data_IF_375819468179
#
_entry.id   IF_375819468179
#
_cell.length_a   1.000
_cell.length_b   1.000
_cell.length_c   1.000
_cell.angle_alpha   90.00
_cell.angle_beta   90.00
_cell.angle_gamma   90.00
#
_symmetry.space_group_name_H-M   'P 1'
#
loop_
_entity.id
_entity.type
_entity.pdbx_description
1 polymer ?
#
# COMPACT_ATOMS: atom_id res chain seq x y z
N UNK A 1 -11.30 -16.41 14.48
CA UNK A 1 -10.45 -15.89 13.30
C UNK A 1 -9.13 -16.88 13.34
N UNK A 2 -9.13 -17.81 14.37
CA UNK A 2 -8.00 -18.92 13.74
C UNK A 2 -8.45 -19.66 12.40
N UNK A 3 -9.91 -19.79 11.41
CA UNK A 3 -10.02 -20.51 10.75
C UNK A 3 -9.56 -20.15 9.32
N UNK A 4 -9.43 -18.88 9.10
CA UNK A 4 -9.06 -18.08 7.60
C UNK A 4 -7.62 -18.80 6.98
N UNK A 5 -6.39 -18.77 8.33
CA UNK A 5 -5.24 -18.44 8.25
C UNK A 5 -4.89 -20.20 7.40
N UNK A 6 -5.65 -21.20 7.99
CA UNK A 6 -5.86 -22.77 8.18
C UNK A 6 -6.05 -23.38 6.27
N UNK A 7 -6.73 -22.41 6.10
CA UNK A 7 -7.56 -22.86 4.24
C UNK A 7 -6.64 -22.38 3.59
N UNK A 8 -5.87 -21.39 3.53
CA UNK A 8 -4.88 -20.88 2.36
C UNK A 8 -3.74 -21.21 2.66
N UNK A 9 -3.23 -21.87 4.09
CA UNK A 9 -1.77 -22.56 3.35
C UNK A 9 -2.17 -24.29 3.45
N UNK A 10 -3.45 -25.11 3.19
CA UNK A 10 -4.01 -26.20 2.75
C UNK A 10 -4.28 -26.09 1.45
N UNK A 11 -5.08 -24.96 1.05
CA UNK A 11 -4.81 -24.86 -0.58
C UNK A 11 -3.71 -25.11 -1.15
N UNK A 12 -2.29 -24.14 -0.72
CA UNK A 12 -1.29 -23.99 -0.98
C UNK A 12 -0.54 -25.01 -0.89
N UNK A 13 -0.45 -25.42 -0.10
CA UNK A 13 0.06 -27.55 -0.20
C UNK A 13 -0.24 -28.42 -1.04
N UNK A 14 -1.36 -28.30 -0.77
CA UNK A 14 -2.67 -29.17 -1.71
C UNK A 14 -2.20 -28.65 -3.53
N UNK A 15 -1.77 -27.46 -3.99
CA UNK A 15 -1.45 -26.80 -4.97
C UNK A 15 -0.33 -27.08 -5.34
N UNK A 16 0.88 -27.35 -4.15
CA UNK A 16 2.28 -27.44 -4.41
C UNK A 16 2.55 -29.01 -4.72
N UNK A 17 1.78 -29.58 -3.78
CA UNK A 17 1.97 -31.13 -4.32
C UNK A 17 1.20 -32.02 -5.42
N UNK A 18 0.27 -30.85 -6.38
CA UNK A 18 -0.31 -31.11 -7.62
C UNK A 18 0.61 -30.64 -8.17
N UNK A 19 1.36 -29.45 -8.02
CA UNK A 19 2.36 -28.99 -9.41
C UNK A 19 3.40 -29.73 -9.16
N UNK A 20 4.00 -30.35 -8.56
CA UNK A 20 5.08 -31.60 -8.32
C UNK A 20 4.49 -32.88 -9.01
N UNK A 21 3.73 -33.17 -9.04
CA UNK A 21 3.20 -34.57 -9.29
C UNK A 21 2.77 -34.17 -11.07
N UNK A 22 2.71 -33.08 -11.55
CA UNK A 22 2.44 -32.76 -13.02
C UNK A 22 3.70 -32.21 -13.98
N UNK A 23 5.02 -31.60 -13.20
CA UNK A 23 5.56 -30.99 -13.68
C UNK A 23 6.96 -31.03 -12.94
N UNK A 24 6.78 -32.28 -11.72
CA UNK A 24 8.27 -32.61 -11.28
C UNK A 24 8.95 -31.36 -10.78
N UNK A 25 8.11 -30.39 -10.48
CA UNK A 25 8.60 -29.63 -9.73
C UNK A 25 7.54 -28.39 -9.20
N UNK A 26 7.64 -28.37 -7.29
CA UNK A 26 6.94 -27.39 -6.89
C UNK A 26 6.78 -26.07 -6.74
N UNK A 27 5.82 -25.30 -6.64
CA UNK A 27 5.86 -23.94 -6.28
C UNK A 27 7.06 -23.61 -5.44
N UNK A 28 7.33 -23.99 -3.75
CA UNK A 28 8.13 -23.52 -3.14
C UNK A 28 9.32 -23.92 -3.25
N UNK A 29 9.47 -25.27 -4.38
CA UNK A 29 11.04 -25.29 -5.25
C UNK A 29 11.19 -24.18 -5.84
N UNK A 30 10.72 -23.57 -6.59
CA UNK A 30 10.99 -22.41 -7.15
C UNK A 30 11.27 -21.34 -6.97
N UNK A 31 10.08 -21.31 -5.84
CA UNK A 31 10.07 -19.98 -4.91
C UNK A 31 11.35 -19.59 -3.75
N UNK A 32 12.41 -21.00 -3.56
CA UNK A 32 13.55 -21.39 -3.07
C UNK A 32 14.70 -21.03 -3.95
N UNK A 33 14.43 -21.61 -4.90
CA UNK A 33 15.56 -20.86 -5.97
C UNK A 33 15.41 -19.59 -6.17
N UNK A 34 14.03 -18.89 -6.30
CA UNK A 34 14.21 -17.53 -6.85
C UNK A 34 14.97 -16.91 -5.44
N UNK A 35 14.91 -16.99 -4.69
CA UNK A 35 15.78 -16.59 -2.76
C UNK A 35 17.48 -16.22 -3.03
N UNK A 36 17.77 -17.25 -4.15
CA UNK A 36 19.42 -17.58 -3.99
C UNK A 36 19.79 -16.11 -5.13
N UNK A 37 20.97 -15.96 -5.00
CA UNK A 37 21.74 -15.02 -5.68
C UNK A 37 22.99 -15.14 -5.76
N UNK A 38 23.72 -14.80 -7.36
CA UNK A 38 24.50 -14.67 -7.92
C UNK A 38 25.46 -15.93 -8.04
N UNK A 39 26.56 -16.16 -7.52
CA UNK A 39 27.55 -17.63 -7.83
C UNK A 39 26.38 -18.85 -6.63
N UNK A 40 25.84 -18.33 -5.56
CA UNK A 40 25.06 -19.85 -4.93
C UNK A 40 24.09 -20.01 -5.60
N UNK A 41 23.01 -19.05 -6.28
CA UNK A 41 21.89 -19.27 -7.29
C UNK A 41 22.23 -20.42 -8.51
N UNK A 42 23.46 -19.71 -9.07
CA UNK A 42 24.23 -20.55 -10.79
C UNK A 42 24.97 -21.98 -9.77
N UNK A 43 25.32 -21.94 -8.81
CA UNK A 43 25.59 -23.18 -8.50
C UNK A 43 24.33 -24.56 -8.62
N UNK A 44 23.18 -23.54 -7.32
CA UNK A 44 21.79 -24.68 -7.14
C UNK A 44 21.06 -24.93 -8.72
N UNK A 45 20.71 -23.95 -9.23
CA UNK A 45 20.93 -24.17 -10.77
C UNK A 45 21.04 -25.48 -11.06
N UNK A 46 22.62 -25.18 -11.25
CA UNK A 46 23.30 -26.77 -12.01
C UNK A 46 23.47 -27.92 -11.16
N UNK A 47 23.92 -27.81 -9.50
CA UNK A 47 23.54 -28.93 -8.75
C UNK A 47 21.91 -29.67 -8.79
N UNK A 48 20.92 -28.57 -8.87
CA UNK A 48 19.82 -29.57 -8.09
C UNK A 48 19.11 -29.50 -9.27
N UNK A 49 18.58 -28.63 -10.33
CA UNK A 49 18.00 -28.52 -11.44
C UNK A 49 18.42 -29.46 -12.57
N UNK A 50 19.41 -29.19 -12.44
CA UNK A 50 20.47 -30.26 -14.06
C UNK A 50 20.20 -28.72 -14.89
N UNK A 51 20.50 -27.76 -14.49
CA UNK A 51 20.84 -26.29 -14.97
C UNK A 51 19.54 -25.82 -16.17
N UNK A 52 19.76 -24.79 -17.06
CA UNK A 52 18.32 -24.21 -17.29
C UNK A 52 17.70 -25.50 -18.49
N UNK A 53 18.60 -26.69 -18.70
CA UNK A 53 17.72 -27.26 -20.00
C UNK A 53 17.10 -28.46 -18.87
N UNK A 54 17.47 -28.35 -17.54
CA UNK A 54 16.69 -29.40 -16.80
C UNK A 54 15.71 -29.05 -15.91
N UNK A 55 15.59 -27.50 -15.55
CA UNK A 55 14.17 -26.71 -15.24
C UNK A 55 13.27 -26.51 -16.50
N UNK A 56 13.80 -26.42 -17.76
CA UNK A 56 12.80 -26.59 -18.43
C UNK A 56 12.25 -27.82 -18.86
N UNK A 57 12.68 -28.97 -19.03
CA UNK A 57 12.39 -30.15 -18.91
C UNK A 57 11.28 -30.55 -17.86
N UNK A 58 11.71 -29.78 -16.64
CA UNK A 58 10.75 -30.23 -15.37
C UNK A 58 9.47 -28.83 -15.34
N UNK A 59 9.54 -28.02 -16.39
CA UNK A 59 8.42 -27.00 -16.11
C UNK A 59 7.72 -27.27 -17.56
N UNK A 60 8.21 -28.27 -18.68
CA UNK A 60 7.78 -28.70 -19.98
C UNK A 60 7.80 -27.83 -20.54
N UNK A 61 9.00 -26.89 -20.79
CA UNK A 61 9.38 -25.73 -21.43
C UNK A 61 10.66 -26.00 -22.62
N UNK A 62 10.11 -25.85 -23.93
CA UNK A 62 11.38 -25.64 -24.53
C UNK A 62 11.64 -24.24 -24.55
N UNK A 63 13.33 -24.30 -24.22
CA UNK A 63 13.69 -23.02 -24.26
C UNK A 63 13.84 -22.11 -25.27
N UNK A 64 13.63 -22.71 -26.27
CA UNK A 64 13.94 -22.13 -27.91
C UNK A 64 12.18 -21.57 -28.63
N UNK A 65 11.37 -22.48 -28.86
CA UNK A 65 10.23 -22.44 -29.08
C UNK A 65 9.14 -22.06 -28.02
N UNK A 66 9.58 -21.56 -26.66
CA UNK A 66 8.12 -21.93 -25.99
C UNK A 66 7.69 -22.07 -25.64
N UNK A 67 6.26 -22.14 -24.96
CA UNK A 67 5.20 -22.94 -24.34
C UNK A 67 3.97 -23.09 -25.47
N UNK A 68 3.52 -24.06 -25.49
CA UNK A 68 2.61 -24.60 -26.25
C UNK A 68 1.07 -23.46 -26.23
N UNK A 69 0.52 -23.41 -26.77
CA UNK A 69 -0.66 -22.17 -26.48
C UNK A 69 -2.21 -23.13 -26.47
N UNK A 70 -2.12 -24.26 -25.66
CA UNK A 70 -3.02 -25.03 -25.68
C UNK A 70 -3.15 -24.89 -24.05
N UNK A 71 -4.92 -24.56 -24.52
CA UNK A 71 -5.55 -24.05 -23.31
C UNK A 71 -5.30 -24.98 -21.90
N UNK A 72 -5.37 -26.06 -22.45
CA UNK A 72 -5.37 -27.01 -21.06
C UNK A 72 -4.35 -27.07 -20.35
N UNK A 73 -2.87 -27.17 -20.87
CA UNK A 73 -1.70 -26.67 -20.54
C UNK A 73 -1.42 -25.55 -19.66
N UNK A 74 -1.80 -24.22 -20.38
CA UNK A 74 -2.28 -23.24 -19.80
C UNK A 74 -3.01 -23.61 -18.33
N UNK A 75 -4.28 -24.07 -17.97
CA UNK A 75 -5.31 -24.37 -17.58
C UNK A 75 -4.61 -24.88 -16.06
N UNK A 76 -3.63 -26.23 -16.43
CA UNK A 76 -3.20 -27.00 -15.61
C UNK A 76 -1.80 -26.36 -14.91
N UNK A 77 -1.11 -24.78 -15.88
CA UNK A 77 -0.06 -24.36 -14.94
C UNK A 77 -0.86 -23.30 -13.97
N UNK A 78 -1.74 -22.51 -14.31
CA UNK A 78 -2.81 -21.65 -13.65
C UNK A 78 -3.52 -22.21 -12.46
N UNK A 79 -3.36 -23.74 -12.64
CA UNK A 79 -4.11 -24.60 -11.51
C UNK A 79 -2.54 -25.37 -10.22
N UNK A 80 -1.61 -25.44 -10.93
CA UNK A 80 -0.84 -25.98 -9.93
C UNK A 80 0.49 -24.47 -9.58
N UNK A 81 0.50 -23.38 -9.88
CA UNK A 81 1.47 -22.16 -9.73
C UNK A 81 0.88 -20.85 -9.57
N UNK A 82 -0.43 -20.49 -10.15
CA UNK A 82 -1.32 -19.52 -9.58
C UNK A 82 -1.14 -18.82 -10.97
N UNK A 83 -1.89 -17.55 -10.57
CA UNK A 83 -2.22 -16.60 -11.65
C UNK A 83 -0.68 -15.31 -11.39
N UNK A 84 -0.66 -14.73 -12.85
CA UNK A 84 0.19 -13.51 -12.52
C UNK A 84 -0.65 -12.17 -12.38
N UNK A 85 -1.29 -12.58 -10.97
CA UNK A 85 -1.70 -11.15 -10.62
C UNK A 85 -1.86 -11.41 -8.57
N UNK A 86 -1.48 -10.13 -8.46
CA UNK A 86 -1.59 -9.63 -6.63
C UNK A 86 -2.58 -9.15 -6.60
N UNK A 87 -3.11 -9.66 -5.76
CA UNK A 87 -4.91 -9.57 -5.17
C UNK A 87 -4.74 -7.77 -5.17
N UNK A 88 -5.76 -7.22 -5.25
CA UNK A 88 -5.59 -6.01 -4.14
C UNK A 88 -6.90 -6.13 -3.66
N UNK A 89 -6.58 -4.86 -2.36
CA UNK A 89 -7.29 -4.52 -1.50
C UNK A 89 -8.80 -4.47 -1.74
N UNK A 90 -9.55 -5.47 -1.20
CA UNK A 90 -10.69 -5.74 -1.22
C UNK A 90 -11.59 -4.13 -0.92
N UNK A 91 -12.43 -3.94 -2.09
CA UNK A 91 -13.33 -2.49 -2.12
C UNK A 91 -13.83 -2.00 -0.65
N UNK A 92 -13.93 -1.12 -0.23
CA UNK A 92 -14.58 -0.62 0.99
C UNK A 92 -16.47 -0.52 0.18
N UNK A 93 -17.04 -1.19 1.60
CA UNK A 93 -18.58 -1.24 1.57
C UNK A 93 -19.36 0.33 2.00
N UNK A 94 -20.09 0.46 1.14
CA UNK A 94 -20.46 1.49 1.25
C UNK A 94 -20.92 1.58 2.70
N UNK A 95 -21.54 0.73 3.43
CA UNK A 95 -21.36 0.81 5.21
C UNK A 95 -20.23 1.70 5.61
N UNK A 96 -19.05 1.02 5.16
CA UNK A 96 -17.76 0.92 5.90
C UNK A 96 -17.31 2.68 5.13
N UNK A 97 -17.40 3.60 4.35
CA UNK A 97 -17.74 4.68 3.73
C UNK A 97 -18.56 5.46 4.60
N UNK A 98 -19.57 5.12 4.72
CA UNK A 98 -20.84 5.86 5.79
C UNK A 98 -19.79 6.12 7.46
N UNK A 99 -19.71 5.01 7.86
CA UNK A 99 -19.15 5.21 9.09
C UNK A 99 -17.80 5.79 9.11
N UNK A 100 -16.62 5.62 8.18
CA UNK A 100 -15.71 6.74 8.08
C UNK A 100 -16.21 8.14 7.74
N UNK A 101 -17.25 8.22 7.43
CA UNK A 101 -17.58 9.63 7.21
C UNK A 101 -18.37 10.28 8.65
N UNK A 102 -18.74 9.71 9.04
CA UNK A 102 -19.38 9.83 11.01
C UNK A 102 -18.24 9.80 11.54
N UNK A 103 -17.50 9.76 11.58
CA UNK A 103 -15.93 9.85 12.24
C UNK A 103 -14.59 11.06 12.00
N UNK A 104 -15.92 11.81 10.96
CA UNK A 104 -15.24 13.15 11.25
C UNK A 104 -15.93 14.05 12.35
N UNK A 105 -15.10 14.30 13.07
CA UNK A 105 -15.19 15.43 14.31
C UNK A 105 -16.43 16.54 14.27
N UNK A 106 -16.11 16.64 13.02
CA UNK A 106 -17.54 18.14 12.88
C UNK A 106 -18.88 17.45 12.72
N UNK A 107 -19.03 16.35 12.30
CA UNK A 107 -19.86 16.01 12.28
C UNK A 107 -20.66 14.81 13.36
N UNK A 108 -19.48 15.09 14.39
CA UNK A 108 -19.55 13.73 15.56
C UNK A 108 -20.32 14.97 16.63
N UNK A 109 -19.24 16.32 16.60
CA UNK A 109 -20.24 17.18 17.43
C UNK A 109 -21.58 17.76 17.02
N UNK A 110 -21.95 17.41 16.14
CA UNK A 110 -23.17 17.83 15.08
C UNK A 110 -24.37 16.69 15.72
N UNK A 111 -23.70 15.64 15.68
CA UNK A 111 -24.83 14.46 16.20
C UNK A 111 -24.76 14.72 17.90
N UNK A 112 -23.60 15.25 18.67
CA UNK A 112 -23.77 15.24 20.09
C UNK A 112 -24.73 16.06 20.63
N UNK A 113 -25.00 17.12 19.71
CA UNK A 113 -25.62 18.77 19.83
C UNK A 113 -27.03 18.60 19.26
N UNK A 114 -27.21 16.96 18.31
CA UNK A 114 -28.47 17.06 17.89
C UNK A 114 -29.16 15.83 18.93
N UNK A 115 -28.77 14.99 19.26
CA UNK A 115 -28.74 14.06 20.44
C UNK A 115 -29.23 14.81 21.68
N UNK A 116 -28.47 16.09 22.32
CA UNK A 116 -28.68 16.86 23.35
C UNK A 116 -30.12 17.29 23.10
N UNK A 117 -30.22 18.24 21.74
CA UNK A 117 -31.44 19.15 21.57
C UNK A 117 -32.62 18.88 21.37
N UNK A 118 -32.25 17.06 21.05
CA UNK A 118 -34.19 16.35 20.97
C UNK A 118 -33.90 15.86 21.82
N UNK A 119 -32.85 15.58 22.79
CA UNK A 119 -33.54 14.45 24.26
C UNK A 119 -34.09 15.80 25.44
N UNK A 120 -33.64 16.73 25.50
CA UNK A 120 -34.25 18.08 25.96
C UNK A 120 -35.90 18.06 25.29
N UNK A 121 -35.85 17.85 24.30
CA UNK A 121 -37.40 18.40 23.88
C UNK A 121 -38.52 17.24 24.41
N UNK A 122 -37.62 15.99 24.33
CA UNK A 122 -38.60 15.33 25.61
C UNK A 122 -38.96 15.39 27.10
N UNK A 123 -37.56 16.68 27.60
CA UNK A 123 -37.62 17.13 28.87
C UNK A 123 -38.75 18.33 29.30
N UNK A 124 -40.07 18.07 29.20
CA UNK A 124 -40.29 19.75 30.14
C UNK A 124 -40.24 19.95 31.24
N UNK A 125 -39.46 20.50 32.27
CA UNK A 125 -39.99 20.95 33.08
C UNK A 125 -41.19 22.00 32.89
N UNK A 126 -41.86 22.09 34.22
CA UNK A 126 -43.28 22.45 34.05
C UNK A 126 -42.98 23.57 34.55
N UNK A 127 -41.74 24.64 34.87
CA UNK A 127 -41.55 25.55 34.81
C UNK A 127 -40.98 26.45 33.86
N UNK A 128 -41.86 27.57 33.09
CA UNK A 128 -41.61 29.14 32.37
C UNK A 128 -40.30 29.53 33.44
N UNK A 129 -39.38 29.85 32.78
CA UNK A 129 -38.71 31.19 33.11
C UNK A 129 -37.23 31.08 32.66
N UNK A 130 -36.82 31.03 31.37
CA UNK A 130 -35.75 31.65 30.77
C UNK A 130 -35.71 31.49 29.04
N UNK A 131 -35.86 32.95 28.76
CA UNK A 131 -35.84 33.18 27.52
C UNK A 131 -37.25 33.04 26.25
N UNK A 132 -38.44 33.55 26.71
CA UNK A 132 -39.68 33.89 26.12
C UNK A 132 -39.06 35.26 25.43
N UNK A 133 -38.59 35.65 24.81
CA UNK A 133 -38.43 36.76 24.03
C UNK A 133 -38.59 36.70 22.20
N UNK A 134 -39.18 36.66 21.41
CA UNK A 134 -39.07 36.84 20.47
C UNK A 134 -39.63 34.82 19.51
N UNK A 135 -40.89 34.22 20.13
CA UNK A 135 -41.88 34.09 18.86
C UNK A 135 -43.11 32.71 19.45
N UNK A 136 -44.12 33.32 18.89
CA UNK A 136 -45.55 32.64 19.91
C UNK A 136 -45.39 30.84 20.18
N UNK A 137 -45.76 30.56 21.43
CA UNK A 137 -46.15 28.93 21.44
C UNK A 137 -46.74 28.11 20.17
N UNK A 138 -45.52 27.06 19.63
CA UNK A 138 -46.54 26.15 19.53
C UNK A 138 -45.21 25.00 19.70
N UNK A 139 -45.70 24.31 20.89
CA UNK A 139 -45.32 23.05 21.47
C UNK A 139 -44.95 21.99 21.09
N UNK A 140 -45.53 22.06 19.78
CA UNK A 140 -45.67 20.52 18.85
C UNK A 140 -44.14 20.77 17.89
N UNK A 141 -43.18 21.76 18.44
CA UNK A 141 -42.27 22.37 17.41
C UNK A 141 -41.03 21.64 17.74
N UNK A 142 -40.89 22.01 18.79
CA UNK A 142 -39.53 21.60 19.69
C UNK A 142 -38.92 20.63 19.42
N UNK A 143 -39.26 19.65 19.15
CA UNK A 143 -38.96 17.99 18.33
C UNK A 143 -38.35 17.73 17.31
N UNK A 144 -38.87 19.30 16.16
CA UNK A 144 -38.50 19.55 14.83
C UNK A 144 -37.87 19.94 14.77
N UNK A 145 -36.69 20.94 15.67
CA UNK A 145 -35.90 21.25 15.92
C UNK A 145 -34.54 20.36 15.70
N UNK A 146 -34.63 19.89 16.67
CA UNK A 146 -33.31 18.58 16.66
C UNK A 146 -33.55 17.19 15.88
N UNK A 147 -34.74 16.83 15.13
CA UNK A 147 -35.43 16.13 14.23
C UNK A 147 -34.41 17.00 12.38
N UNK A 148 -34.60 17.57 12.31
CA UNK A 148 -34.13 18.88 11.48
C UNK A 148 -32.45 18.38 11.04
N UNK A 149 -31.98 18.91 12.22
CA UNK A 149 -30.62 18.52 12.57
C UNK A 149 -29.94 17.42 12.21
N UNK A 150 -30.45 16.06 12.83
CA UNK A 150 -30.11 14.68 12.72
C UNK A 150 -30.67 14.73 11.20
N UNK A 151 -31.53 14.92 10.56
CA UNK A 151 -32.06 14.50 8.77
C UNK A 151 -30.63 15.59 8.22
N UNK A 152 -30.78 16.96 8.39
CA UNK A 152 -29.47 17.65 8.17
C UNK A 152 -28.05 16.50 7.66
N UNK A 153 -27.56 16.08 8.77
CA UNK A 153 -26.80 15.22 8.98
C UNK A 153 -26.60 13.83 8.52
N UNK A 154 -27.46 13.34 8.63
CA UNK A 154 -28.07 12.04 7.26
C UNK A 154 -27.81 12.21 5.91
N UNK A 155 -28.49 13.98 5.70
CA UNK A 155 -28.23 13.80 4.39
C UNK A 155 -27.05 14.29 3.64
N UNK A 156 -25.72 14.82 4.76
CA UNK A 156 -24.86 15.04 4.67
C UNK A 156 -23.60 13.75 4.27
N UNK A 157 -24.10 12.59 5.26
CA UNK A 157 -22.96 11.74 5.66
C UNK A 157 -23.53 10.51 4.44
N UNK A 158 -24.85 10.57 3.64
CA UNK A 158 -24.91 10.19 2.29
C UNK A 158 -24.49 10.48 1.64
N UNK A 159 -24.74 11.71 1.26
CA UNK A 159 -23.67 12.57 0.17
C UNK A 159 -22.72 12.39 0.15
N UNK A 160 -21.73 12.94 1.08
CA UNK A 160 -20.17 12.28 1.40
C UNK A 160 -20.41 11.23 0.73
N UNK A 161 -21.12 9.59 1.53
CA UNK A 161 -20.67 8.54 1.12
C UNK A 161 -20.89 7.86 -0.16
N UNK A 162 -21.66 8.36 -0.92
CA UNK A 162 -21.91 8.12 -2.48
C UNK A 162 -21.03 9.01 -3.30
N UNK A 163 -20.27 10.36 -3.01
CA UNK A 163 -19.38 10.86 -3.79
C UNK A 163 -18.15 10.36 -3.10
N UNK A 164 -17.69 9.15 -2.06
CA UNK A 164 -16.60 9.05 -2.06
C UNK A 164 -16.63 7.19 -2.82
N UNK A 165 -17.83 6.80 -2.95
CA UNK A 165 -18.04 5.66 -3.06
C UNK A 165 -18.06 5.44 -5.04
N UNK A 166 -18.20 6.85 -5.60
CA UNK A 166 -18.15 7.01 -7.08
C UNK A 166 -17.05 7.44 -7.16
N UNK A 167 -16.33 8.10 -6.39
CA UNK A 167 -14.45 8.11 -6.25
C UNK A 167 -13.85 6.61 -6.46
N UNK A 168 -14.15 5.99 -5.71
CA UNK A 168 -13.21 5.01 -5.39
C UNK A 168 -13.43 4.16 -6.87
N UNK A 169 -14.79 3.79 -6.86
CA UNK A 169 -15.40 2.95 -8.26
C UNK A 169 -14.55 3.74 -9.66
N UNK A 170 -14.46 4.91 -9.70
CA UNK A 170 -13.78 5.35 -10.66
C UNK A 170 -12.55 5.20 -10.76
N UNK A 171 -12.01 5.23 -9.64
CA UNK A 171 -10.34 4.73 -9.31
C UNK A 171 -10.03 3.66 -9.45
N UNK A 172 -10.84 2.68 -9.32
CA UNK A 172 -10.93 1.10 -9.94
C UNK A 172 -11.02 1.11 -11.83
N UNK A 173 -11.94 1.62 -11.91
CA UNK A 173 -12.02 1.65 -13.42
C UNK A 173 -10.98 1.46 -14.25
N UNK A 174 -9.94 2.64 -13.58
CA UNK A 174 -8.71 3.30 -14.45
C UNK A 174 -8.14 2.51 -14.09
N UNK A 175 -7.17 1.60 -12.66
CA UNK A 175 -6.44 0.96 -12.81
C UNK A 175 -6.70 -0.34 -13.32
N UNK A 176 -8.24 -0.95 -13.33
CA UNK A 176 -8.23 -2.11 -13.91
C UNK A 176 -7.88 -1.87 -15.43
N UNK A 177 -7.93 -0.50 -16.15
CA UNK A 177 -7.86 -0.42 -17.70
C UNK A 177 -6.27 -0.71 -17.33
N UNK A 178 -5.65 0.27 -16.63
CA UNK A 178 -4.11 0.73 -16.90
C UNK A 178 -3.78 -0.97 -16.59
N UNK A 179 -4.26 -1.67 -16.22
CA UNK A 179 -3.54 -3.13 -15.71
C UNK A 179 -4.11 -4.20 -17.30
N UNK A 180 -5.27 -4.03 -17.90
CA UNK A 180 -5.73 -4.62 -18.62
C UNK A 180 -4.66 -4.49 -19.82
N UNK A 181 -4.23 -3.05 -20.33
CA UNK A 181 -3.65 -2.57 -21.38
C UNK A 181 -2.32 -3.31 -21.08
N UNK A 182 -1.60 -3.13 -20.38
CA UNK A 182 0.11 -3.67 -20.64
C UNK A 182 -0.04 -4.94 -21.10
N UNK A 183 0.90 -5.11 -21.92
CA UNK A 183 1.09 -6.27 -22.83
C UNK A 183 2.78 -6.29 -23.18
N UNK A 184 3.38 -7.89 -22.75
CA UNK A 184 4.43 -8.46 -22.47
C UNK A 184 5.54 -9.07 -23.97
N UNK A 185 6.19 -8.79 -24.43
CA UNK A 185 6.64 -10.11 -25.45
C UNK A 185 7.14 -11.48 -24.93
N UNK A 186 6.13 -12.57 -25.00
CA UNK A 186 6.28 -13.69 -24.76
C UNK A 186 6.92 -15.13 -26.38
N UNK A 187 7.54 -15.87 -26.13
CA UNK A 187 7.51 -16.70 -27.09
C UNK A 187 6.80 -18.17 -27.11
N UNK A 188 5.46 -18.18 -27.87
CA UNK A 188 4.90 -19.35 -27.77
C UNK A 188 4.72 -20.08 -29.38
N UNK A 189 4.72 -20.96 -29.46
CA UNK A 189 5.02 -22.18 -30.54
C UNK A 189 6.10 -21.22 -31.48
N UNK A 190 7.28 -21.09 -30.95
CA UNK A 190 8.09 -20.73 -32.03
C UNK A 190 7.71 -18.94 -32.38
N UNK A 191 6.80 -18.43 -31.53
CA UNK A 191 6.57 -17.37 -32.43
C UNK A 191 6.75 -16.02 -31.28
N UNK A 192 6.89 -14.84 -31.38
CA UNK A 192 7.00 -13.96 -30.19
C UNK A 192 5.74 -12.88 -30.76
N UNK A 193 5.16 -13.00 -29.53
CA UNK A 193 3.56 -12.65 -29.40
C UNK A 193 3.21 -11.48 -28.40
N UNK A 194 2.32 -10.47 -28.48
CA UNK A 194 2.23 -10.08 -27.24
C UNK A 194 0.85 -10.35 -26.68
N UNK A 195 1.17 -10.57 -25.53
CA UNK A 195 0.19 -11.12 -24.02
C UNK A 195 -0.31 -10.17 -23.10
N UNK A 196 -1.27 -10.37 -22.64
CA UNK A 196 -1.37 -9.08 -21.30
C UNK A 196 -0.36 -9.84 -20.13
N UNK A 197 -0.37 -8.72 -19.38
CA UNK A 197 0.83 -9.35 -18.24
C UNK A 197 0.48 -10.38 -17.78
N UNK A 198 -1.18 -10.27 -17.06
CA UNK A 198 -1.99 -10.94 -16.49
C UNK A 198 -2.24 -12.57 -16.64
N UNK A 199 -1.90 -12.98 -18.14
CA UNK A 199 -2.04 -14.31 -18.40
C UNK A 199 -0.88 -14.96 -19.14
N UNK A 200 0.73 -14.35 -18.72
CA UNK A 200 1.91 -14.96 -18.09
C UNK A 200 1.91 -15.81 -17.26
N UNK A 201 2.29 -17.07 -17.22
CA UNK A 201 2.16 -18.07 -16.34
C UNK A 201 3.49 -18.75 -16.68
N UNK A 202 3.89 -19.88 -15.31
CA UNK A 202 5.19 -20.10 -15.42
C UNK A 202 5.70 -21.12 -16.68
N UNK A 203 6.85 -20.95 -16.73
CA UNK A 203 7.41 -21.72 -17.85
C UNK A 203 6.99 -21.07 -19.47
N UNK A 204 6.61 -19.73 -19.44
CA UNK A 204 6.53 -18.85 -20.43
C UNK A 204 8.15 -18.57 -21.11
N UNK A 205 8.31 -17.99 -21.76
CA UNK A 205 9.72 -17.61 -22.31
C UNK A 205 9.44 -15.78 -22.46
N UNK A 206 9.78 -15.14 -21.53
CA UNK A 206 9.77 -13.97 -22.22
C UNK A 206 10.90 -13.69 -22.57
N UNK A 207 10.82 -12.38 -23.82
CA UNK A 207 12.07 -11.37 -24.41
C UNK A 207 11.37 -9.86 -24.12
N UNK A 208 12.78 -9.95 -22.69
CA UNK A 208 13.06 -8.48 -22.22
C UNK A 208 14.10 -7.74 -23.13
N UNK A 209 13.83 -6.69 -23.10
CA UNK A 209 14.81 -5.45 -24.06
C UNK A 209 14.94 -4.44 -22.91
N UNK A 210 15.48 -3.46 -23.34
CA UNK A 210 15.52 -2.23 -22.63
C UNK A 210 14.56 -1.25 -22.54
N UNK A 211 14.06 -0.84 -21.40
CA UNK A 211 12.93 0.03 -21.04
C UNK A 211 11.79 -0.49 -20.44
N UNK A 212 11.45 -1.81 -20.25
CA UNK A 212 10.71 -2.97 -19.94
C UNK A 212 10.74 -3.18 -18.35
N UNK A 213 9.73 -3.32 -17.92
CA UNK A 213 9.42 -3.59 -16.09
C UNK A 213 9.01 -4.85 -16.74
N UNK A 214 10.20 -5.75 -15.48
CA UNK A 214 9.71 -7.55 -15.78
C UNK A 214 8.62 -7.66 -15.00
N UNK A 215 7.50 -8.36 -15.79
CA UNK A 215 5.82 -8.41 -15.36
C UNK A 215 6.32 -9.71 -14.28
N UNK A 216 7.05 -10.76 -14.17
CA UNK A 216 7.18 -11.83 -13.45
C UNK A 216 8.53 -12.38 -12.89
N UNK A 217 9.03 -13.07 -11.94
CA UNK A 217 9.85 -13.36 -11.97
C UNK A 217 10.68 -14.35 -12.64
N UNK A 218 12.04 -14.66 -12.67
CA UNK A 218 12.76 -16.05 -13.75
C UNK A 218 13.64 -15.58 -13.67
N UNK A 219 14.76 -16.96 -14.82
CA UNK A 219 15.85 -16.88 -14.92
C UNK A 219 16.42 -16.49 -15.98
N UNK A 220 17.29 -15.98 -16.68
CA UNK A 220 17.46 -15.44 -18.01
C UNK A 220 18.45 -16.88 -18.29
N UNK A 221 17.54 -16.85 -19.92
CA UNK A 221 18.39 -18.30 -20.83
C UNK A 221 19.36 -17.75 -21.85
N UNK A 222 19.22 -16.82 -21.97
CA UNK A 222 20.19 -16.45 -22.36
C UNK A 222 19.97 -14.04 -22.55
N UNK A 223 21.51 -13.56 -22.66
CA UNK A 223 21.63 -12.42 -21.97
C UNK A 223 22.41 -11.58 -23.63
N UNK A 224 22.17 -10.36 -23.57
CA UNK A 224 23.07 -9.82 -24.44
C UNK A 224 23.33 -8.02 -23.48
N UNK A 225 24.39 -7.87 -22.71
CA UNK A 225 24.63 -7.08 -22.23
C UNK A 225 23.68 -6.28 -21.09
N UNK A 226 22.92 -7.23 -20.48
CA UNK A 226 22.13 -7.17 -19.62
C UNK A 226 22.03 -6.35 -18.35
N UNK A 227 21.63 -4.92 -18.27
CA UNK A 227 21.86 -4.48 -16.78
C UNK A 227 20.13 -4.22 -16.37
N UNK A 228 19.97 -4.46 -14.91
CA UNK A 228 19.15 -3.73 -14.25
C UNK A 228 19.15 -2.86 -12.94
N UNK A 229 18.03 -1.93 -13.08
CA UNK A 229 17.60 -0.95 -12.05
C UNK A 229 16.90 -2.22 -10.84
N UNK A 230 17.40 -2.36 -10.09
CA UNK A 230 17.02 -3.37 -8.69
C UNK A 230 16.28 -2.48 -7.66
N UNK A 231 16.69 -0.94 -7.73
CA UNK A 231 16.42 0.18 -6.95
C UNK A 231 14.87 -0.44 -5.79
N UNK A 232 14.32 -0.32 -6.91
CA UNK A 232 12.82 -0.61 -6.03
C UNK A 232 12.29 -2.03 -5.89
N UNK A 233 13.12 -2.71 -5.47
CA UNK A 233 13.30 -4.21 -4.28
C UNK A 233 14.55 -3.69 -3.66
N UNK A 234 15.82 -3.56 -3.53
CA UNK A 234 16.75 -3.43 -2.73
C UNK A 234 17.27 -2.18 -2.04
N UNK A 235 16.58 -0.90 -2.80
CA UNK A 235 16.76 0.09 -2.43
C UNK A 235 18.33 0.37 -3.20
N UNK A 236 19.03 -0.14 -3.53
CA UNK A 236 20.47 0.16 -4.31
C UNK A 236 20.27 0.78 -5.19
N UNK A 237 21.09 1.83 -6.23
CA UNK A 237 20.73 2.20 -7.04
C UNK A 237 21.64 2.09 -8.13
N UNK A 238 22.48 1.06 -7.54
CA UNK A 238 23.06 0.91 -9.02
C UNK A 238 22.94 -0.23 -9.70
N UNK A 239 23.46 -0.12 -11.37
CA UNK A 239 22.93 -0.57 -12.36
C UNK A 239 23.34 -2.55 -11.86
N UNK A 240 22.84 -3.56 -11.88
CA UNK A 240 23.12 -5.00 -11.73
C UNK A 240 23.63 -5.57 -13.13
N UNK A 241 24.46 -6.03 -13.66
CA UNK A 241 24.65 -6.78 -14.63
C UNK A 241 24.10 -8.32 -14.39
N UNK A 242 23.06 -8.82 -15.06
CA UNK A 242 22.77 -10.12 -15.32
C UNK A 242 23.12 -11.36 -16.31
N UNK A 243 23.81 -12.35 -16.00
CA UNK A 243 24.01 -13.16 -17.29
C UNK A 243 24.08 -14.58 -16.89
N UNK A 244 23.69 -15.02 -17.65
CA UNK A 244 23.22 -16.68 -17.53
C UNK A 244 24.22 -17.67 -16.48
N UNK A 245 25.49 -17.14 -16.69
CA UNK A 245 26.63 -17.67 -15.72
C UNK A 245 27.12 -17.51 -14.39
N UNK A 246 26.69 -16.47 -13.90
CA UNK A 246 26.83 -15.20 -12.67
C UNK A 246 25.66 -14.61 -11.85
N UNK A 247 25.20 -14.03 -12.57
CA UNK A 247 23.84 -14.09 -11.56
C UNK A 247 22.71 -13.98 -12.76
N UNK A 248 22.03 -14.87 -12.86
CA UNK A 248 21.00 -15.32 -14.10
C UNK A 248 19.45 -14.77 -13.69
N UNK A 249 19.19 -14.68 -12.23
CA UNK A 249 17.76 -14.30 -11.67
C UNK A 249 17.25 -12.77 -12.10
N UNK A 250 16.12 -12.69 -12.33
CA UNK A 250 15.52 -11.48 -12.72
C UNK A 250 14.24 -11.31 -12.17
N UNK A 251 13.89 -10.10 -11.56
CA UNK A 251 13.07 -10.14 -10.83
C UNK A 251 11.68 -9.01 -11.16
N UNK A 252 10.74 -9.23 -10.56
CA UNK A 252 9.03 -8.95 -10.82
C UNK A 252 9.25 -7.43 -10.19
N UNK A 253 8.56 -6.09 -11.19
CA UNK A 253 9.11 -4.86 -10.67
C UNK A 253 10.33 -4.22 -10.97
N UNK A 254 11.21 -4.93 -11.45
CA UNK A 254 12.61 -4.14 -11.87
C UNK A 254 12.87 -3.43 -13.45
N UNK A 255 13.52 -2.79 -13.64
CA UNK A 255 13.67 -1.86 -14.69
C UNK A 255 14.79 -2.45 -15.63
N UNK A 256 14.62 -2.92 -16.92
CA UNK A 256 16.16 -2.90 -17.87
C UNK A 256 16.17 -1.88 -18.25
N UNK A 257 17.47 -1.54 -18.11
CA UNK A 257 18.23 -0.22 -18.48
C UNK A 257 19.11 -0.38 -19.18
N UNK A 258 19.84 -1.69 -19.72
CA UNK A 258 20.56 -1.89 -20.64
C UNK A 258 20.72 -3.61 -21.64
N UNK A 259 20.76 -3.46 -22.71
CA UNK A 259 20.60 -4.44 -23.68
C UNK A 259 19.60 -5.18 -23.24
N UNK A 260 19.07 -6.52 -23.29
CA UNK A 260 18.47 -7.32 -23.94
C UNK A 260 18.40 -8.79 -23.74
N UNK A 261 17.34 -9.52 -23.20
CA UNK A 261 17.40 -11.49 -22.74
C UNK A 261 16.10 -11.96 -23.23
N UNK A 262 16.42 -13.63 -22.53
CA UNK A 262 15.03 -14.25 -23.13
C UNK A 262 14.92 -14.38 -21.34
N UNK A 263 14.13 -14.47 -21.06
CA UNK A 263 13.50 -14.68 -19.50
C UNK A 263 12.93 -16.26 -19.57
N UNK A 264 13.23 -17.07 -18.26
CA UNK A 264 12.34 -18.16 -18.86
C UNK A 264 11.27 -17.91 -16.99
N UNK A 265 9.81 -17.66 -17.06
CA UNK A 265 9.15 -17.18 -15.79
C UNK A 265 9.33 -18.86 -14.81
N UNK A 266 9.78 -18.08 -13.82
CA UNK A 266 9.96 -19.36 -12.48
C UNK A 266 8.65 -18.83 -11.18
N UNK A 267 8.35 -17.83 -11.20
CA UNK A 267 7.56 -17.34 -10.42
C UNK A 267 6.24 -16.46 -10.74
N UNK A 268 5.37 -15.79 -10.18
CA UNK A 268 4.32 -15.16 -10.67
C UNK A 268 2.95 -14.53 -9.74
N UNK A 269 2.75 -13.42 -10.07
CA UNK A 269 2.17 -13.51 -8.86
C UNK A 269 2.47 -13.05 -6.96
N UNK A 270 1.42 -13.66 -6.50
CA UNK A 270 1.85 -14.05 -4.83
C UNK A 270 2.95 -14.72 -4.86
N UNK A 271 3.19 -15.33 -5.79
CA UNK A 271 4.73 -16.47 -5.45
C UNK A 271 5.77 -15.43 -6.04
N UNK A 272 5.80 -14.87 -6.76
CA UNK A 272 6.85 -13.66 -7.12
C UNK A 272 7.70 -12.57 -5.42
N UNK A 273 8.57 -12.50 -5.79
CA UNK A 273 9.34 -12.04 -4.59
C UNK A 273 8.91 -10.79 -4.48
N UNK A 274 7.93 -10.08 -5.20
CA UNK A 274 8.02 -8.61 -4.92
C UNK A 274 6.18 -8.80 -4.51
N UNK A 275 5.32 -9.86 -5.08
CA UNK A 275 4.08 -10.55 -4.22
C UNK A 275 4.17 -10.66 -3.02
N UNK A 276 4.78 -11.57 -2.63
CA UNK A 276 5.65 -11.99 -1.41
C UNK A 276 5.69 -10.61 -0.43
N UNK A 277 6.88 -10.02 -0.98
CA UNK A 277 7.09 -8.74 -0.14
C UNK A 277 5.61 -7.61 0.24
N UNK A 278 4.90 -8.23 -0.59
CA UNK A 278 3.19 -6.84 -1.16
C UNK A 278 2.39 -7.79 0.21
N UNK A 279 2.39 -9.03 0.19
CA UNK A 279 1.84 -9.98 1.41
C UNK A 279 2.51 -9.67 2.32
N UNK A 280 3.55 -9.54 2.56
CA UNK A 280 3.62 -9.43 3.85
C UNK A 280 3.36 -7.72 4.73
N UNK A 281 3.75 -7.06 3.66
CA UNK A 281 3.35 -5.78 3.74
C UNK A 281 1.62 -5.35 4.10
N UNK A 282 0.99 -6.43 3.47
CA UNK A 282 -0.69 -6.49 3.47
C UNK A 282 -0.99 -6.68 4.55
N UNK A 283 -0.62 -8.06 5.14
CA UNK A 283 -0.63 -8.77 6.45
C UNK A 283 -0.51 -7.70 7.43
N UNK A 284 0.84 -7.12 7.76
CA UNK A 284 1.16 -5.59 8.72
C UNK A 284 -0.21 -4.36 8.69
N UNK A 285 -0.41 -4.19 7.59
CA UNK A 285 -1.70 -2.89 7.59
C UNK A 285 -2.94 -3.59 7.63
N UNK A 286 -3.46 -4.61 8.21
CA UNK A 286 -4.53 -5.06 8.29
C UNK A 286 -4.57 -5.33 9.71
N UNK A 287 -3.37 -5.91 10.54
CA UNK A 287 -3.17 -5.96 11.80
C UNK A 287 -2.85 -4.42 12.61
N UNK A 288 -2.35 -3.15 11.92
CA UNK A 288 -2.20 -1.92 12.42
C UNK A 288 -3.83 -1.21 12.25
N UNK A 289 -4.68 -1.68 11.56
CA UNK A 289 -6.28 -1.02 11.53
C UNK A 289 -6.64 -1.42 12.80
N UNK A 290 -6.70 -2.87 12.81
CA UNK A 290 -7.01 -3.53 14.47
C UNK A 290 -6.61 -3.07 15.29
N UNK A 291 -5.25 -3.06 15.86
CA UNK A 291 -4.76 -2.06 17.01
C UNK A 291 -5.39 -0.64 17.21
N UNK A 292 -5.57 0.07 16.04
CA UNK A 292 -6.26 1.41 16.20
C UNK A 292 -7.24 1.72 16.34
N UNK A 293 -8.43 0.82 16.75
CA UNK A 293 -9.77 0.65 16.80
C UNK A 293 -9.76 0.02 18.12
N UNK A 294 -8.71 -1.12 18.50
CA UNK A 294 -8.81 -1.99 20.01
C UNK A 294 -8.41 -0.88 20.98
N UNK A 295 -7.01 0.24 20.41
CA UNK A 295 -6.17 1.49 21.31
C UNK A 295 -7.76 2.40 21.72
N UNK A 296 -8.35 2.89 20.59
CA UNK A 296 -9.51 3.80 20.68
C UNK A 296 -11.08 3.14 21.53
N UNK A 297 -10.64 2.02 22.04
CA UNK A 297 -12.19 1.46 23.08
C UNK A 297 -11.17 1.18 24.63
N UNK A 298 -9.92 0.90 24.46
CA UNK A 298 -9.60 0.43 25.91
C UNK A 298 -9.18 2.11 26.01
N UNK A 299 -8.85 3.09 25.70
CA UNK A 299 -8.91 4.56 26.42
C UNK A 299 -9.78 5.30 26.74
N UNK A 300 -11.31 4.81 26.28
CA UNK A 300 -12.16 4.82 26.90
C UNK A 300 -13.41 4.45 28.33
N UNK A 301 -11.82 3.53 28.91
CA UNK A 301 -12.68 2.92 30.22
C UNK A 301 -11.49 3.26 31.62
N UNK A 302 -10.87 3.68 31.65
CA UNK A 302 -9.66 3.99 32.07
C UNK A 302 -9.94 5.26 33.08
N UNK A 303 -10.71 5.61 33.58
CA UNK A 303 -10.56 7.00 34.75
C UNK A 303 -11.15 6.32 35.84
N UNK A 304 -10.22 6.25 36.94
CA UNK A 304 -10.62 6.35 38.37
C UNK A 304 -9.02 5.83 38.66
N UNK A 305 -8.93 6.52 39.62
CA UNK A 305 -7.97 7.16 40.94
C UNK A 305 -6.49 6.84 40.73
N UNK A 306 -5.82 7.93 41.23
CA UNK A 306 -4.36 8.09 42.11
C UNK A 306 -2.89 8.46 41.42
N UNK A 307 -2.90 9.42 41.75
CA UNK A 307 -2.02 10.43 42.53
C UNK A 307 -0.08 9.96 42.20
N UNK A 308 0.50 10.49 42.12
CA UNK A 308 1.92 10.40 41.87
C UNK A 308 3.05 9.89 41.44
N UNK A 309 3.88 11.25 40.39
CA UNK A 309 5.15 11.43 40.64
C UNK A 309 6.52 10.73 39.99
N UNK A 310 6.84 10.87 38.75
CA UNK A 310 7.82 10.85 39.06
C UNK A 310 9.05 11.35 37.56
N UNK A 311 9.81 12.50 37.62
CA UNK A 311 10.72 12.86 36.98
C UNK A 311 11.46 12.38 35.98
N UNK A 312 11.54 12.81 34.93
CA UNK A 312 12.04 12.50 33.90
C UNK A 312 14.00 12.52 33.87
N UNK A 313 14.20 11.36 34.05
CA UNK A 313 15.68 11.31 33.59
C UNK A 313 15.57 10.17 32.74
N UNK A 314 16.96 10.91 31.69
CA UNK A 314 17.56 10.62 30.44
C UNK A 314 18.95 9.97 31.52
N UNK A 315 19.73 8.60 30.45
CA UNK A 315 20.90 8.64 30.92
C UNK A 315 21.69 8.39 29.51
N UNK A 316 22.29 9.47 29.24
CA UNK A 316 24.22 9.70 28.85
C UNK A 316 24.27 8.68 28.18
N UNK A 317 25.15 9.29 26.96
CA UNK A 317 26.61 8.93 26.47
C UNK A 317 27.47 9.51 26.26
N UNK A 318 28.81 9.18 27.18
CA UNK A 318 30.04 9.87 27.40
C UNK A 318 31.00 10.19 26.43
N UNK A 319 31.35 11.42 26.83
CA UNK A 319 33.46 11.53 27.11
C UNK A 319 33.38 13.09 25.52
N UNK A 320 33.95 13.96 25.66
CA UNK A 320 35.10 14.05 24.81
C UNK A 320 35.75 15.38 25.27
N UNK A 321 35.97 16.64 26.11
CA UNK A 321 36.52 17.32 26.04
C UNK A 321 37.08 18.91 25.30
N UNK A 322 36.65 19.85 25.95
CA UNK A 322 37.86 21.10 25.49
C UNK A 322 37.66 21.64 24.55
N UNK A 323 37.24 23.47 24.81
CA UNK A 323 38.10 24.51 24.12
C UNK A 323 37.23 25.48 23.85
N UNK A 324 37.14 26.70 24.97
CA UNK A 324 37.02 27.63 24.78
C UNK A 324 36.69 28.97 23.53
N UNK A 325 36.02 29.85 23.87
CA UNK A 325 35.34 31.31 23.78
C UNK A 325 35.33 31.96 22.20
N UNK A 326 34.27 32.29 21.90
CA UNK A 326 34.00 33.88 22.47
C UNK A 326 32.24 34.39 22.05
N UNK A 327 31.99 35.61 22.34
CA UNK A 327 30.61 35.97 22.20
C UNK A 327 30.13 36.64 20.99
N UNK A 328 28.68 36.50 21.36
CA UNK A 328 27.57 37.36 20.56
C UNK A 328 27.33 37.66 19.37
N UNK A 329 26.11 38.35 19.09
CA UNK A 329 25.12 39.39 18.76
C UNK A 329 24.69 38.87 17.31
N UNK A 330 23.61 39.36 17.40
CA UNK A 330 22.39 39.65 15.83
C UNK A 330 22.37 39.46 14.52
N UNK A 331 20.94 39.28 14.26
CA UNK A 331 19.97 39.68 13.38
C UNK A 331 20.13 39.81 12.09
N UNK A 332 19.03 38.94 11.47
CA UNK A 332 17.92 39.18 10.00
C UNK A 332 18.70 38.70 8.55
N UNK A 333 17.84 38.16 8.08
CA UNK A 333 17.18 38.19 6.24
C UNK A 333 17.69 37.63 5.25
N UNK A 334 17.29 36.69 4.99
CA UNK A 334 17.07 36.86 3.30
C UNK A 334 18.03 36.86 2.42
N UNK A 335 18.46 35.65 1.45
CA UNK A 335 17.93 35.43 0.43
C UNK A 335 18.00 34.22 -0.26
N UNK A 336 17.58 33.85 -1.28
CA UNK A 336 16.94 32.76 -3.07
C UNK A 336 18.70 32.79 -3.02
N UNK A 337 18.93 31.67 -3.44
CA UNK A 337 19.54 30.95 -4.97
C UNK A 337 20.07 30.09 -4.58
N UNK A 338 19.63 28.79 -5.66
CA UNK A 338 20.37 27.83 -6.52
C UNK A 338 22.15 26.83 -5.64
N UNK A 339 21.42 25.50 -6.31
CA UNK A 339 22.81 24.60 -6.69
C UNK A 339 23.99 24.59 -6.54
N UNK A 340 24.59 23.22 -5.51
CA UNK A 340 24.83 22.53 -5.94
C UNK A 340 25.39 20.88 -5.22
N UNK A 341 25.70 20.19 -5.74
CA UNK A 341 25.79 18.69 -5.27
C UNK A 341 27.25 18.89 -4.23
N UNK A 342 26.85 17.90 -3.35
CA UNK A 342 28.41 17.51 -2.77
C UNK A 342 27.59 16.61 -1.70
N UNK A 343 28.55 15.27 -1.82
CA UNK A 343 27.54 13.85 -1.08
C UNK A 343 28.50 14.04 0.05
N UNK A 344 27.90 13.57 1.04
CA UNK A 344 28.45 13.09 2.65
C UNK A 344 27.21 12.63 3.62
N UNK A 345 27.16 11.38 3.55
CA UNK A 345 26.63 10.85 4.66
C UNK A 345 25.87 10.70 5.50
N UNK A 346 24.39 10.98 5.93
CA UNK A 346 24.31 10.31 7.44
C UNK A 346 22.80 9.25 7.33
N UNK A 347 23.13 8.53 7.96
CA UNK A 347 22.29 7.57 8.35
C UNK A 347 20.98 7.56 9.07
N UNK A 348 19.54 7.45 8.89
CA UNK A 348 18.41 6.87 9.83
C UNK A 348 17.41 6.73 8.90
N UNK A 349 17.25 5.54 9.08
CA UNK A 349 15.70 4.79 8.83
C UNK A 349 14.42 5.23 7.64
N UNK A 350 14.18 5.22 6.64
CA UNK A 350 13.38 5.28 5.56
C UNK A 350 12.38 4.76 6.21
N UNK A 351 11.20 5.89 6.55
CA UNK A 351 10.34 6.19 6.71
C UNK A 351 9.45 6.31 5.85
N UNK A 352 8.80 5.32 5.32
CA UNK A 352 7.81 6.00 3.62
C UNK A 352 7.15 7.65 4.21
N UNK A 353 7.91 8.31 3.60
CA UNK A 353 6.94 10.08 3.99
C UNK A 353 6.49 10.20 2.56
N UNK A 354 5.21 9.72 2.84
CA UNK A 354 4.19 10.30 1.54
C UNK A 354 4.29 11.65 1.01
N UNK A 355 5.32 11.49 0.12
CA UNK A 355 5.15 12.62 -0.65
C UNK A 355 3.84 13.08 -1.14
N UNK A 356 3.36 14.20 -0.52
CA UNK A 356 2.03 14.35 -0.72
C UNK A 356 2.78 15.50 -2.38
N UNK A 357 1.71 15.27 -3.36
CA UNK A 357 1.51 15.70 -4.26
C UNK A 357 2.20 17.45 -3.84
N UNK A 358 2.62 18.32 -4.97
CA UNK A 358 3.24 19.61 -4.56
C UNK A 358 2.10 20.45 -4.68
N UNK A 359 1.14 19.97 -5.27
CA UNK A 359 -0.12 20.94 -5.36
C UNK A 359 -0.90 20.47 -3.82
N UNK A 360 -0.94 19.09 -3.74
CA UNK A 360 -1.46 18.47 -2.53
C UNK A 360 -1.13 19.54 -1.25
N UNK A 361 0.40 19.64 -1.15
CA UNK A 361 1.09 20.71 0.09
C UNK A 361 0.38 21.94 0.03
N UNK A 362 0.42 22.39 -0.96
CA UNK A 362 -0.08 23.83 -1.24
C UNK A 362 -1.62 24.11 -1.01
N UNK A 363 -2.25 22.72 -1.59
CA UNK A 363 -3.98 23.24 -0.66
C UNK A 363 -3.97 22.59 0.65
N UNK A 364 -3.29 21.96 1.54
CA UNK A 364 -3.15 21.77 2.69
C UNK A 364 -2.73 23.13 3.32
N UNK A 365 -2.05 24.13 2.81
CA UNK A 365 -1.49 25.15 3.93
C UNK A 365 -2.50 25.94 3.89
N UNK A 366 -3.10 26.21 2.44
CA UNK A 366 -4.15 27.18 2.19
C UNK A 366 -5.32 26.80 3.08
N UNK A 367 -6.17 25.42 2.98
CA UNK A 367 -7.12 25.24 4.31
C UNK A 367 -6.99 25.15 5.49
N UNK A 368 -5.58 24.93 5.97
CA UNK A 368 -4.86 25.09 6.92
C UNK A 368 -5.06 26.90 7.75
N UNK A 369 -4.93 27.52 6.61
CA UNK A 369 -4.83 29.23 6.78
C UNK A 369 -6.02 29.92 6.53
N UNK A 370 -7.38 29.36 6.18
CA UNK A 370 -8.25 29.16 6.23
C UNK A 370 -9.33 28.69 7.29
N UNK A 371 -8.79 27.70 7.63
CA UNK A 371 -9.61 27.67 9.10
C UNK A 371 -9.17 28.09 10.07
N UNK A 372 -7.85 28.43 10.04
CA UNK A 372 -6.98 29.84 11.18
C UNK A 372 -7.93 31.03 11.00
N UNK A 373 -8.56 31.42 9.87
CA UNK A 373 -8.77 32.97 9.68
C UNK A 373 -10.47 32.71 10.41
N UNK A 374 -11.25 31.36 10.21
CA UNK A 374 -12.55 31.14 10.56
C UNK A 374 -12.77 31.03 11.99
N UNK A 375 -11.75 30.12 12.69
CA UNK A 375 -11.68 30.11 14.19
C UNK A 375 -11.45 31.10 14.94
N UNK A 376 -9.90 31.92 14.15
CA UNK A 376 -10.21 33.64 14.88
C UNK A 376 -11.28 34.19 14.55
N UNK A 377 -11.81 34.43 13.58
CA UNK A 377 -13.24 35.49 13.40
C UNK A 377 -14.41 34.83 14.23
N UNK A 378 -14.40 33.81 14.43
CA UNK A 378 -15.32 33.10 15.38
C UNK A 378 -15.01 33.69 16.90
N UNK A 379 -13.87 33.58 17.52
CA UNK A 379 -13.57 33.67 18.65
C UNK A 379 -13.72 34.98 18.89
N UNK A 380 -13.43 36.17 17.88
CA UNK A 380 -13.37 37.53 18.09
C UNK A 380 -15.10 38.17 17.77
N UNK A 381 -16.09 37.10 17.40
CA UNK A 381 -17.33 37.68 17.38
C UNK A 381 -18.30 37.26 18.64
N UNK A 382 -17.43 36.05 19.72
CA UNK A 382 -17.39 36.07 21.00
C UNK A 382 -16.76 37.15 21.66
N UNK A 383 -16.18 37.57 21.76
CA UNK A 383 -15.71 39.13 22.31
C UNK A 383 -16.00 40.02 21.88
N UNK A 384 -16.51 40.26 21.14
CA UNK A 384 -17.54 41.47 21.09
C UNK A 384 -18.93 41.69 21.56
N UNK A 385 -19.79 40.74 22.11
CA UNK A 385 -20.83 40.11 22.55
C UNK A 385 -21.00 40.48 24.09
N UNK A 386 -19.58 39.94 24.75
CA UNK A 386 -19.24 40.39 26.03
C UNK A 386 -19.20 41.86 26.41
#
# INVERSE_FOLDING_TARGET
MAKKKKTTNDTNEISSAAAALEFGISFDELEKLMQTRGHEGVLTLNETYGGLSGLGQKLKTNLITGLSEDESDISLRLAAFGRNEIPPKPPKTFFRLMVDALQDITLVILIICAIISFGLSFYHPSDETFQAELKPKEANVEWIEGAAIIVAVVVVVLVTAFNDWTKERQFRGLQSKIESDQKFNVVRNNIVKQIPIKDIVVGDICQVKYGDLLPADGVVVQSNDLKIDESSLTGESDLIKKHESKDPFLLSGTHIMEGSAKMLVLAVGEHSQTGMIFKLLGATKEDDEEKTVKNKKENANGLVDGEANERLVAPESIAGAQGNNHEATELQNVEIAKEKDTAGDDDSGGFKVKERSILQAKLTKLAIQIGYAELRDETFGLNLYS
#
